data_IF_985865528197
#
_entry.id   IF_985865528197
#
_cell.length_a   1.000
_cell.length_b   1.000
_cell.length_c   1.000
_cell.angle_alpha   90.00
_cell.angle_beta   90.00
_cell.angle_gamma   90.00
#
_symmetry.space_group_name_H-M   'P 1'
#
loop_
_entity.id
_entity.type
_entity.pdbx_description
1 polymer ?
#
# COMPACT_ATOMS: atom_id res chain seq x y z
N UNK A 1 -5.71 -10.65 -20.30
CA UNK A 1 -5.31 -10.46 -18.38
C UNK A 1 -5.73 -9.64 -18.02
N UNK A 2 -5.75 -9.98 -16.09
CA UNK A 2 -6.30 -8.53 -15.57
C UNK A 2 -5.63 -8.32 -14.42
N UNK A 3 -5.44 -6.81 -14.18
CA UNK A 3 -4.57 -6.26 -13.05
C UNK A 3 -5.98 -6.17 -11.83
N UNK A 4 -5.09 -5.49 -10.85
CA UNK A 4 -5.63 -5.01 -9.66
C UNK A 4 -4.84 -4.03 -9.07
N UNK A 5 -5.19 -2.84 -8.71
CA UNK A 5 -4.45 -1.94 -8.09
C UNK A 5 -4.26 -1.70 -6.66
N UNK A 6 -3.77 -1.53 -5.38
CA UNK A 6 -4.31 -1.23 -4.20
C UNK A 6 -2.90 0.57 -4.29
N UNK A 7 -3.76 0.76 -2.97
CA UNK A 7 -2.81 2.12 -2.68
C UNK A 7 -2.93 1.46 -1.08
N UNK A 8 -1.31 1.52 -0.66
CA UNK A 8 -0.90 1.55 0.64
C UNK A 8 -0.25 2.62 1.28
N UNK A 9 -0.81 2.39 2.21
CA UNK A 9 -0.25 3.59 3.45
C UNK A 9 0.18 2.83 4.67
N UNK A 10 1.07 3.78 4.98
CA UNK A 10 1.98 3.41 6.42
C UNK A 10 0.82 4.03 7.57
N UNK A 11 0.18 2.61 8.65
CA UNK A 11 -0.69 3.19 9.70
C UNK A 11 0.09 3.65 10.53
N UNK A 12 -0.69 5.13 11.33
CA UNK A 12 -0.01 5.77 12.36
C UNK A 12 0.61 5.30 13.31
N UNK A 13 0.38 4.11 13.66
CA UNK A 13 0.48 3.28 14.48
C UNK A 13 1.53 2.49 14.07
N UNK A 14 1.78 2.13 12.95
CA UNK A 14 2.83 0.93 12.67
C UNK A 14 2.40 0.27 11.48
N UNK A 15 2.80 -0.52 10.84
CA UNK A 15 2.26 -1.35 9.51
C UNK A 15 1.87 -1.06 8.77
N UNK A 16 1.20 -1.54 7.64
CA UNK A 16 0.85 -1.00 6.61
C UNK A 16 -0.69 -1.57 6.12
N UNK A 17 -1.49 -0.65 5.29
CA UNK A 17 -2.86 -1.27 5.15
C UNK A 17 -3.10 -1.05 3.30
N UNK A 18 -3.91 -1.68 2.74
CA UNK A 18 -3.88 -1.93 1.88
C UNK A 18 -5.24 -1.67 0.99
N UNK A 19 -5.29 -0.73 0.14
CA UNK A 19 -6.69 -0.48 -0.41
C UNK A 19 -6.87 -0.75 -1.58
N UNK A 20 -8.06 -1.87 -2.26
CA UNK A 20 -7.80 -2.04 -4.04
C UNK A 20 -8.78 -0.74 -4.33
N UNK A 21 -8.45 0.54 -5.21
CA UNK A 21 -8.79 1.18 -5.84
C UNK A 21 -10.54 0.52 -6.59
N UNK A 22 -11.07 0.18 -7.55
CA UNK A 22 -12.41 -0.08 -7.48
C UNK A 22 -12.82 -1.14 -7.10
N UNK A 23 -12.54 -2.09 -6.09
CA UNK A 23 -12.57 -3.46 -5.19
C UNK A 23 -12.81 -2.76 -4.47
N UNK A 24 -13.64 -3.36 -3.20
CA UNK A 24 -14.11 -3.69 -2.07
C UNK A 24 -13.19 -3.92 -0.93
N UNK A 25 -11.69 -3.92 -1.42
CA UNK A 25 -10.74 -5.17 -0.30
C UNK A 25 -10.19 -4.47 0.14
N UNK A 26 -9.96 -4.63 1.41
CA UNK A 26 -8.95 -3.70 2.51
C UNK A 26 -7.99 -4.80 2.98
N UNK A 27 -7.13 -4.56 3.32
CA UNK A 27 -6.43 -5.39 4.22
C UNK A 27 -4.80 -4.45 4.99
N UNK A 28 -4.52 -5.44 5.79
CA UNK A 28 -3.38 -4.86 6.45
C UNK A 28 -2.02 -5.72 7.24
N UNK A 29 -0.95 -4.97 7.36
CA UNK A 29 0.07 -6.23 7.70
C UNK A 29 0.91 -5.42 8.49
N UNK A 30 1.99 -6.04 9.09
CA UNK A 30 2.99 -5.11 9.93
C UNK A 30 3.83 -4.91 9.40
N UNK A 31 4.96 -5.38 8.08
CA UNK A 31 5.22 -5.41 7.38
C UNK A 31 4.97 -5.72 5.97
N UNK A 32 5.70 -5.26 4.93
CA UNK A 32 5.59 -5.39 3.40
C UNK A 32 5.87 -6.85 3.15
N UNK A 33 7.19 -7.74 3.28
CA UNK A 33 6.31 -8.85 2.99
C UNK A 33 5.31 -9.77 3.85
N UNK A 34 4.78 -9.29 4.98
CA UNK A 34 3.55 -9.76 5.27
C UNK A 34 2.09 -8.94 4.24
N UNK A 35 2.82 -8.17 3.91
CA UNK A 35 1.46 -7.35 3.33
C UNK A 35 1.07 -7.79 2.02
N UNK A 36 2.59 -8.20 1.07
CA UNK A 36 2.42 -9.43 0.02
C UNK A 36 1.43 -10.18 0.11
N UNK A 37 1.74 -11.05 1.21
CA UNK A 37 0.98 -12.15 1.67
C UNK A 37 -0.35 -11.92 1.92
N UNK A 38 -0.60 -10.91 2.66
CA UNK A 38 -2.06 -10.53 2.95
C UNK A 38 -3.28 -10.01 1.50
N UNK A 39 -2.28 -9.15 0.61
CA UNK A 39 -3.13 -8.61 -0.43
C UNK A 39 -3.24 -9.89 -1.78
N UNK A 40 -2.48 -10.74 -1.29
CA UNK A 40 -2.66 -12.08 -2.69
C UNK A 40 -4.07 -12.61 -1.90
N UNK A 41 -3.63 -12.93 -0.56
CA UNK A 41 -4.87 -14.09 0.60
C UNK A 41 -6.36 -12.84 0.24
N UNK A 42 -6.24 -12.03 0.31
CA UNK A 42 -7.73 -11.17 -0.20
C UNK A 42 -8.20 -11.20 -1.61
N UNK A 43 -7.56 -11.39 -1.74
CA UNK A 43 -7.17 -11.43 -3.49
C UNK A 43 -8.39 -12.55 -3.44
N UNK A 44 -8.04 -13.58 -3.60
CA UNK A 44 -7.78 -15.09 -3.72
C UNK A 44 -9.23 -15.18 -3.24
N UNK A 45 -9.31 -14.64 -2.07
CA UNK A 45 -10.73 -14.92 -1.35
C UNK A 45 -11.64 -13.66 -1.92
N UNK A 46 -11.44 -12.74 -2.30
CA UNK A 46 -12.55 -12.20 -3.21
C UNK A 46 -13.06 -12.24 -4.16
N UNK A 47 -12.56 -12.57 -5.16
CA UNK A 47 -12.82 -13.55 -6.53
C UNK A 47 -12.76 -14.82 -6.41
N UNK A 48 -14.01 -15.59 -7.25
CA UNK A 48 -14.25 -16.69 -7.62
C UNK A 48 -12.73 -16.88 -8.19
N UNK A 49 -12.63 -18.67 -8.36
CA UNK A 49 -11.56 -19.01 -8.25
C UNK A 49 -11.54 -18.98 -10.18
N UNK A 50 -10.12 -18.98 -10.78
CA UNK A 50 -10.08 -18.70 -12.17
C UNK A 50 -10.46 -17.66 -12.22
N UNK A 51 -11.33 -16.52 -11.45
CA UNK A 51 -11.61 -14.86 -11.56
C UNK A 51 -10.56 -13.98 -11.23
N UNK A 52 -9.42 -14.67 -10.30
CA UNK A 52 -8.71 -13.41 -9.74
C UNK A 52 -8.15 -12.86 -11.03
N UNK A 53 -7.95 -11.50 -10.54
CA UNK A 53 -6.52 -11.06 -11.71
C UNK A 53 -5.20 -11.67 -11.28
N UNK A 54 -4.53 -11.59 -12.46
CA UNK A 54 -3.11 -11.89 -12.98
C UNK A 54 -2.45 -11.44 -12.28
N UNK A 55 -2.25 -9.91 -12.07
CA UNK A 55 -0.88 -9.08 -11.78
C UNK A 55 -1.79 -8.17 -10.61
N UNK A 56 -1.18 -8.35 -9.68
CA UNK A 56 -1.12 -7.01 -8.43
C UNK A 56 -0.02 -6.31 -8.58
N UNK A 57 -0.72 -5.14 -8.48
CA UNK A 57 -0.12 -3.64 -8.03
C UNK A 57 0.11 -2.71 -7.02
N UNK A 58 1.11 -2.57 -6.25
CA UNK A 58 0.99 -1.88 -5.18
C UNK A 58 1.44 -0.72 -5.33
N UNK A 59 0.98 0.17 -5.02
CA UNK A 59 1.44 1.49 -4.91
C UNK A 59 1.45 2.29 -3.94
N UNK A 60 2.75 1.99 -3.26
CA UNK A 60 3.14 2.50 -2.12
C UNK A 60 3.23 4.21 -1.75
N UNK A 61 2.34 5.04 -0.60
CA UNK A 61 2.12 5.87 -0.93
C UNK A 61 2.95 6.14 0.89
N UNK A 62 4.35 7.10 0.56
CA UNK A 62 5.11 7.29 2.09
C UNK A 62 4.56 8.97 2.08
N UNK A 63 4.28 9.38 3.62
CA UNK A 63 4.27 10.56 4.14
C UNK A 63 5.39 10.98 4.23
N UNK A 64 5.81 12.55 3.77
CA UNK A 64 7.70 12.19 4.11
C UNK A 64 7.56 13.97 5.19
N UNK A 65 7.76 13.73 5.89
CA UNK A 65 7.74 15.61 6.63
C UNK A 65 8.91 15.89 6.87
N UNK A 66 9.83 17.10 6.17
CA UNK A 66 10.66 17.46 6.51
C UNK A 66 10.44 19.25 7.27
N UNK A 67 11.66 19.20 8.11
CA UNK A 67 11.68 20.59 8.73
C UNK A 67 11.56 21.90 7.70
N UNK A 68 10.83 22.54 7.98
CA UNK A 68 10.69 23.92 7.29
C UNK A 68 10.85 24.75 7.75
N UNK A 69 11.92 25.02 8.60
CA UNK A 69 13.03 25.96 9.26
C UNK A 69 14.54 25.57 8.50
N UNK A 70 15.07 24.35 8.60
CA UNK A 70 15.86 23.93 8.20
C UNK A 70 16.71 24.86 7.06
N UNK A 71 16.73 24.72 7.05
CA UNK A 71 17.07 25.07 6.23
C UNK A 71 17.64 26.23 5.96
N UNK A 72 17.31 26.05 5.74
CA UNK A 72 17.16 27.24 5.28
C UNK A 72 18.11 27.40 5.92
N UNK A 73 18.97 27.61 6.55
CA UNK A 73 19.56 27.66 7.21
C UNK A 73 20.61 27.11 6.40
N UNK A 74 20.59 27.35 6.02
CA UNK A 74 20.96 26.70 5.46
C UNK A 74 21.51 27.10 4.93
N UNK A 75 20.90 27.79 5.03
CA UNK A 75 21.46 27.84 4.02
C UNK A 75 22.30 28.93 3.33
N UNK A 76 22.69 29.02 3.94
CA UNK A 76 23.02 29.89 3.96
C UNK A 76 23.29 29.97 3.47
N UNK A 77 23.19 30.34 3.34
CA UNK A 77 23.86 30.82 3.52
C UNK A 77 24.42 30.53 3.14
#
# INVERSE_FOLDING_TARGET
MSEIHFVVEEAPEGGYIAKAVNEDIFTEADDIPGLHASVRDAVHCHFDEGKAPGVIHLHVMREEGIAATSDMLIDKA
#
